data_IF_890370273174
#
_entry.id   IF_890370273174
#
_cell.length_a   1.000
_cell.length_b   1.000
_cell.length_c   1.000
_cell.angle_alpha   90.00
_cell.angle_beta   90.00
_cell.angle_gamma   90.00
#
_symmetry.space_group_name_H-M   'P 1'
#
loop_
_entity.id
_entity.type
_entity.pdbx_description
1 polymer ?
#
# COMPACT_ATOMS: atom_id res chain seq x y z
N UNK A 1 -27.14 23.97 -6.01
CA UNK A 1 -26.58 23.24 -4.95
C UNK A 1 -27.28 21.53 -5.41
N UNK A 2 -26.25 20.93 -5.87
CA UNK A 2 -26.09 19.61 -6.09
C UNK A 2 -26.20 18.62 -4.57
N UNK A 3 -27.29 18.22 -4.57
CA UNK A 3 -27.39 17.10 -3.64
C UNK A 3 -26.32 16.40 -4.14
N UNK A 4 -25.38 16.01 -3.40
CA UNK A 4 -24.21 14.75 -3.49
C UNK A 4 -25.33 13.75 -3.53
N UNK A 5 -25.11 12.62 -4.62
CA UNK A 5 -26.04 11.53 -4.41
C UNK A 5 -24.96 10.81 -4.68
N UNK A 6 -25.03 10.33 -3.27
CA UNK A 6 -24.23 9.15 -2.39
C UNK A 6 -24.87 7.66 -2.86
N UNK A 7 -25.81 7.78 -2.74
CA UNK A 7 -26.49 5.91 -3.86
C UNK A 7 -25.65 5.39 -4.60
N UNK A 8 -24.41 6.13 -4.88
CA UNK A 8 -23.74 5.18 -6.23
C UNK A 8 -22.86 4.13 -5.23
N UNK A 9 -22.56 4.64 -4.07
CA UNK A 9 -21.61 3.81 -3.31
C UNK A 9 -22.46 2.64 -2.73
N UNK A 10 -23.90 2.92 -2.61
CA UNK A 10 -24.54 1.75 -1.58
C UNK A 10 -24.80 0.81 -2.69
N UNK A 11 -24.65 1.06 -3.94
CA UNK A 11 -25.17 -0.47 -5.42
C UNK A 11 -24.45 -1.32 -5.31
N UNK A 12 -25.29 -2.64 -5.25
CA UNK A 12 -25.06 -3.87 -5.22
C UNK A 12 -23.63 -4.52 -6.09
N UNK A 13 -23.43 -4.04 -6.96
CA UNK A 13 -22.50 -3.85 -8.18
C UNK A 13 -20.81 -3.58 -7.77
N UNK A 14 -21.50 -3.46 -6.44
CA UNK A 14 -19.38 -2.82 -5.36
C UNK A 14 -19.08 -4.03 -4.75
N UNK A 15 -20.09 -4.52 -4.49
CA UNK A 15 -19.81 -5.53 -3.10
C UNK A 15 -19.83 -6.65 -3.49
N UNK A 16 -18.74 -8.10 -3.25
CA UNK A 16 -18.38 -9.09 -3.63
C UNK A 16 -19.14 -10.12 -2.53
N UNK A 17 -19.04 -9.86 -1.46
CA UNK A 17 -19.51 -10.43 -0.21
C UNK A 17 -20.66 -9.85 0.55
N UNK A 18 -21.75 -10.65 0.36
CA UNK A 18 -22.85 -10.82 0.99
C UNK A 18 -22.90 -10.95 2.13
N UNK A 19 -23.58 -10.73 3.44
CA UNK A 19 -23.90 -11.23 4.61
C UNK A 19 -24.88 -12.50 4.61
N UNK A 20 -24.73 -13.31 5.00
CA UNK A 20 -25.34 -14.62 5.10
C UNK A 20 -27.17 -14.65 6.24
N UNK A 21 -26.88 -13.87 6.86
CA UNK A 21 -27.65 -12.98 7.61
C UNK A 21 -28.53 -11.43 7.88
N UNK A 22 -30.16 -11.39 7.30
CA UNK A 22 -30.81 -10.36 7.39
C UNK A 22 -30.32 -9.62 8.33
N UNK A 23 -29.96 -8.81 8.94
CA UNK A 23 -29.62 -7.66 10.25
C UNK A 23 -31.04 -6.50 9.52
N UNK A 24 -31.83 -6.57 10.47
CA UNK A 24 -32.89 -5.61 10.29
C UNK A 24 -32.53 -3.94 10.57
N UNK A 25 -31.69 -3.84 11.33
CA UNK A 25 -30.99 -2.26 11.72
C UNK A 25 -29.42 -2.80 12.24
N UNK A 26 -28.29 -2.01 12.23
CA UNK A 26 -27.35 -1.38 11.98
C UNK A 26 -26.94 -0.31 12.40
N UNK A 27 -25.77 -0.21 13.27
CA UNK A 27 -25.35 1.37 13.41
C UNK A 27 -23.90 1.22 13.98
N UNK A 28 -23.16 2.71 13.98
CA UNK A 28 -21.51 2.70 14.22
C UNK A 28 -21.32 2.06 15.48
N UNK A 29 -22.43 2.13 16.26
CA UNK A 29 -21.71 1.60 17.21
C UNK A 29 -21.71 -0.27 17.73
N UNK A 30 -22.44 -0.65 17.01
CA UNK A 30 -22.37 -1.99 16.31
C UNK A 30 -21.18 -2.58 16.31
N UNK A 31 -20.78 -1.98 15.38
CA UNK A 31 -19.46 -2.01 14.35
C UNK A 31 -18.15 -1.73 15.59
N UNK A 32 -18.37 -0.77 16.11
CA UNK A 32 -17.41 -0.37 16.97
C UNK A 32 -17.22 -1.93 18.71
N UNK A 33 -18.54 -2.10 18.86
CA UNK A 33 -18.29 -3.30 20.09
C UNK A 33 -18.08 -4.20 19.27
N UNK A 34 -17.81 -4.31 17.73
CA UNK A 34 -17.57 -5.86 16.98
C UNK A 34 -16.25 -5.93 17.15
N UNK A 35 -15.45 -4.69 16.66
CA UNK A 35 -14.67 -4.56 16.79
C UNK A 35 -13.56 -4.29 18.17
N UNK A 36 -13.80 -4.42 19.22
CA UNK A 36 -13.48 -4.05 20.77
C UNK A 36 -13.52 -5.49 21.04
N UNK A 37 -14.53 -6.25 20.73
CA UNK A 37 -15.18 -7.88 21.02
C UNK A 37 -14.04 -8.47 20.15
N UNK A 38 -13.67 -8.13 19.32
CA UNK A 38 -12.34 -9.34 18.16
C UNK A 38 -13.49 -10.04 18.03
N UNK A 39 -14.74 -9.52 17.38
CA UNK A 39 -15.55 -10.60 16.33
C UNK A 39 -14.78 -10.79 15.43
N UNK A 40 -15.26 -12.52 14.73
CA UNK A 40 -14.70 -12.83 13.54
C UNK A 40 -14.56 -11.71 12.43
N UNK A 41 -13.63 -11.50 11.49
CA UNK A 41 -13.56 -10.17 10.58
C UNK A 41 -14.69 -11.05 9.57
N UNK A 42 -15.26 -12.01 9.14
CA UNK A 42 -16.67 -12.29 8.75
C UNK A 42 -17.69 -11.43 8.78
N UNK A 43 -17.78 -11.60 10.33
CA UNK A 43 -18.99 -10.84 10.78
C UNK A 43 -18.57 -9.01 10.59
N UNK A 44 -17.80 -8.63 10.58
CA UNK A 44 -17.25 -6.85 10.74
C UNK A 44 -17.83 -6.78 9.71
N UNK A 45 -17.41 -7.38 8.80
CA UNK A 45 -17.78 -7.54 7.20
C UNK A 45 -18.99 -7.35 6.81
N UNK A 46 -19.57 -8.15 7.12
CA UNK A 46 -21.26 -8.03 7.09
C UNK A 46 -21.74 -6.68 7.66
N UNK A 47 -21.60 -6.29 8.99
CA UNK A 47 -21.87 -5.28 9.41
C UNK A 47 -21.44 -3.98 8.42
N UNK A 48 -20.20 -3.61 7.79
CA UNK A 48 -19.71 -2.85 7.07
C UNK A 48 -21.31 -3.12 5.76
N UNK A 49 -21.36 -3.97 5.62
CA UNK A 49 -22.70 -3.71 4.40
C UNK A 49 -23.41 -3.23 4.65
N UNK A 50 -24.11 -3.71 5.70
CA UNK A 50 -25.30 -2.63 6.33
C UNK A 50 -25.43 -1.63 6.43
N UNK A 51 -23.87 -1.08 6.78
CA UNK A 51 -23.58 0.15 7.23
C UNK A 51 -24.13 1.31 5.85
N UNK A 52 -22.99 0.47 5.08
CA UNK A 52 -23.05 1.29 3.44
C UNK A 52 -24.25 1.33 2.53
N UNK A 53 -25.34 0.42 3.22
CA UNK A 53 -26.61 0.27 2.65
C UNK A 53 -27.37 1.47 3.59
N UNK A 54 -27.26 2.05 4.61
CA UNK A 54 -27.98 2.89 5.49
C UNK A 54 -27.75 4.37 4.99
N UNK A 55 -29.24 4.84 4.21
CA UNK A 55 -29.04 6.19 3.60
C UNK A 55 -28.68 7.29 5.09
N UNK A 56 -28.52 7.09 5.74
CA UNK A 56 -28.50 8.33 7.24
C UNK A 56 -26.90 8.90 6.96
N UNK A 57 -26.05 8.20 6.97
CA UNK A 57 -24.89 8.29 6.83
C UNK A 57 -24.40 9.59 6.07
N UNK A 58 -23.50 10.35 6.06
CA UNK A 58 -22.85 11.71 4.71
C UNK A 58 -21.52 10.63 3.90
N UNK A 59 -21.57 11.58 2.96
CA UNK A 59 -20.66 10.73 2.10
C UNK A 59 -18.94 10.41 2.55
N UNK A 60 -18.78 11.27 3.15
CA UNK A 60 -17.60 10.77 4.30
C UNK A 60 -17.57 10.06 5.42
N UNK A 61 -18.51 9.62 5.74
CA UNK A 61 -18.54 8.23 6.51
C UNK A 61 -18.68 7.13 6.02
N UNK A 62 -19.27 7.21 4.65
CA UNK A 62 -19.51 5.94 3.46
C UNK A 62 -18.48 6.02 2.93
N UNK A 63 -17.59 6.67 2.74
CA UNK A 63 -16.14 6.53 2.18
C UNK A 63 -15.00 5.60 3.37
N UNK A 64 -15.20 5.88 4.82
CA UNK A 64 -14.88 5.74 5.86
C UNK A 64 -14.51 4.23 5.83
N UNK A 65 -16.15 4.00 6.04
CA UNK A 65 -16.78 2.12 6.42
C UNK A 65 -15.97 1.74 5.15
N UNK A 66 -16.17 2.18 3.61
CA UNK A 66 -15.30 1.21 2.81
C UNK A 66 -13.86 1.18 2.38
N UNK A 67 -13.16 2.27 3.40
CA UNK A 67 -11.74 1.74 3.19
C UNK A 67 -11.96 0.97 4.91
N UNK A 68 -12.66 0.54 5.96
CA UNK A 68 -12.94 0.20 6.99
C UNK A 68 -12.68 -1.85 6.27
N UNK A 69 -13.72 -1.44 5.32
CA UNK A 69 -14.24 -2.64 5.23
C UNK A 69 -13.06 -3.79 4.10
N UNK A 70 -12.52 -2.45 3.20
CA UNK A 70 -11.76 -3.00 3.06
C UNK A 70 -9.70 -3.93 3.34
N UNK A 71 -9.76 -3.01 4.78
CA UNK A 71 -8.96 -3.16 5.54
C UNK A 71 -9.41 -4.71 6.47
N UNK A 72 -10.59 -4.81 6.67
CA UNK A 72 -10.91 -6.22 7.15
C UNK A 72 -10.86 -7.12 6.26
N UNK A 73 -10.82 -7.07 5.12
CA UNK A 73 -10.74 -8.04 3.59
C UNK A 73 -9.13 -8.17 3.78
N UNK A 74 -8.77 -7.51 4.15
CA UNK A 74 -6.93 -8.00 4.49
C UNK A 74 -6.68 -8.71 5.42
N UNK A 75 -6.99 -8.13 7.03
CA UNK A 75 -6.92 -8.91 7.61
C UNK A 75 -7.62 -10.60 7.34
N UNK A 76 -8.60 -10.56 6.92
CA UNK A 76 -9.09 -12.07 6.72
C UNK A 76 -8.65 -12.99 5.52
N UNK A 77 -7.36 -12.31 5.42
CA UNK A 77 -6.61 -13.42 4.16
C UNK A 77 -7.78 -13.29 2.98
N UNK A 78 -8.40 -12.68 2.55
CA UNK A 78 -9.28 -12.13 1.47
C UNK A 78 -8.92 -11.41 0.60
N UNK A 79 -8.15 -11.54 0.26
CA UNK A 79 -7.29 -10.18 -0.62
C UNK A 79 -7.99 -10.32 -2.23
N UNK A 80 -7.94 -11.17 -3.06
CA UNK A 80 -9.02 -11.27 -3.95
C UNK A 80 -10.22 -10.38 -4.10
N UNK A 81 -11.01 -10.51 -2.83
CA UNK A 81 -12.34 -9.68 -2.65
C UNK A 81 -12.07 -8.34 -2.31
N UNK A 82 -10.96 -7.68 -1.74
CA UNK A 82 -10.45 -6.90 -1.28
C UNK A 82 -10.06 -5.82 -2.58
N UNK A 83 -9.19 -6.35 -3.82
CA UNK A 83 -8.87 -6.16 -4.58
C UNK A 83 -9.88 -5.64 -5.59
N UNK A 84 -10.99 -6.60 -5.98
CA UNK A 84 -12.27 -6.20 -6.82
C UNK A 84 -13.17 -5.37 -6.33
N UNK A 85 -13.43 -5.46 -4.98
CA UNK A 85 -14.16 -3.99 -4.19
C UNK A 85 -13.60 -2.83 -4.17
N UNK A 86 -12.26 -2.84 -4.29
CA UNK A 86 -11.81 -1.68 -4.45
C UNK A 86 -11.39 -1.18 -6.22
N UNK A 87 -11.37 -2.30 -7.02
CA UNK A 87 -11.90 -1.87 -8.52
C UNK A 87 -13.31 -1.06 -8.66
N UNK A 88 -14.13 -2.12 -7.65
CA UNK A 88 -15.40 -1.45 -8.01
C UNK A 88 -15.93 0.07 -7.53
N UNK A 89 -15.03 0.19 -6.45
CA UNK A 89 -15.28 1.60 -5.81
C UNK A 89 -14.32 2.90 -6.32
N UNK A 90 -13.31 2.31 -6.87
CA UNK A 90 -12.48 3.13 -7.78
C UNK A 90 -13.15 3.39 -8.81
N UNK A 91 -13.64 2.60 -9.68
CA UNK A 91 -14.67 3.03 -10.79
C UNK A 91 -16.12 3.59 -10.45
N UNK A 92 -17.00 3.62 -9.72
CA UNK A 92 -17.60 4.43 -8.93
C UNK A 92 -17.37 5.20 -8.76
N UNK A 93 -16.23 5.55 -7.85
CA UNK A 93 -15.85 7.45 -7.84
C UNK A 93 -15.36 8.14 -8.42
N UNK A 94 -14.55 7.60 -9.67
CA UNK A 94 -14.40 7.97 -11.00
C UNK A 94 -15.33 8.88 -11.67
N UNK A 95 -16.59 7.57 -12.34
CA UNK A 95 -17.62 7.65 -12.63
C UNK A 95 -18.05 9.00 -12.22
N UNK A 96 -18.68 9.16 -10.94
CA UNK A 96 -18.98 9.85 -10.57
C UNK A 96 -18.47 11.19 -10.58
N UNK A 97 -17.29 11.11 -10.65
CA UNK A 97 -16.30 13.11 -10.56
C UNK A 97 -16.56 13.24 -12.54
N UNK A 98 -16.83 12.04 -12.86
CA UNK A 98 -16.56 12.24 -14.97
C UNK A 98 -18.22 12.11 -15.10
N UNK A 99 -19.24 12.28 -14.62
CA UNK A 99 -20.59 11.61 -15.24
C UNK A 99 -21.04 12.44 -16.62
N UNK A 100 -20.56 13.00 -17.38
CA UNK A 100 -20.19 13.01 -18.95
C UNK A 100 -18.90 12.08 -19.59
N UNK A 101 -18.54 11.10 -19.20
CA UNK A 101 -17.64 10.24 -19.81
C UNK A 101 -17.84 9.25 -20.10
N UNK A 102 -18.29 8.52 -21.24
CA UNK A 102 -18.80 7.46 -21.40
C UNK A 102 -17.31 6.00 -20.91
N UNK A 103 -18.21 4.80 -20.62
CA UNK A 103 -17.13 3.89 -20.52
C UNK A 103 -15.98 3.52 -21.35
N UNK A 104 -14.86 3.78 -21.17
CA UNK A 104 -13.87 3.03 -22.10
C UNK A 104 -14.41 1.66 -22.74
N UNK A 105 -14.54 1.74 -23.91
CA UNK A 105 -14.78 0.51 -24.43
C UNK A 105 -13.53 -0.38 -23.91
N UNK A 106 -14.20 -1.29 -22.98
CA UNK A 106 -12.63 -2.25 -22.83
C UNK A 106 -11.33 -2.08 -23.72
N UNK A 107 -10.08 -2.03 -23.20
CA UNK A 107 -9.19 -2.22 -23.96
C UNK A 107 -8.68 -3.91 -24.15
N UNK A 108 -9.52 -4.59 -25.29
CA UNK A 108 -9.08 -5.71 -25.60
C UNK A 108 -7.39 -5.64 -25.53
N UNK A 109 -6.82 -6.25 -25.01
CA UNK A 109 -5.10 -7.18 -24.80
C UNK A 109 -5.29 -7.26 -26.46
N UNK A 110 -4.44 -6.87 -27.54
CA UNK A 110 -4.21 -6.99 -28.50
C UNK A 110 -3.32 -8.11 -28.61
N UNK A 111 -4.01 -9.40 -28.59
CA UNK A 111 -2.56 -10.06 -28.80
C UNK A 111 -1.53 -10.00 -29.80
N UNK A 112 -0.58 -10.25 -29.41
CA UNK A 112 0.89 -10.05 -30.30
C UNK A 112 0.69 -10.81 -31.38
N UNK A 113 -0.06 -11.66 -31.52
CA UNK A 113 -0.08 -12.83 -32.67
C UNK A 113 -1.32 -12.93 -33.42
N UNK A 114 -1.44 -12.22 -34.56
CA UNK A 114 -2.32 -12.45 -35.48
C UNK A 114 -1.62 -11.75 -36.52
N UNK A 115 -1.25 -12.19 -37.78
CA UNK A 115 -0.63 -12.00 -39.05
C UNK A 115 -1.70 -12.09 -40.18
N UNK A 116 -1.38 -10.66 -40.88
CA UNK A 116 -2.54 -10.26 -41.85
C UNK A 116 -3.02 -11.21 -42.29
N UNK A 117 -4.20 -11.10 -42.92
CA UNK A 117 -5.04 -10.92 -44.19
C UNK A 117 -5.98 -9.93 -44.24
N UNK A 118 -5.80 -8.89 -45.33
CA UNK A 118 -6.88 -7.72 -45.70
C UNK A 118 -7.59 -8.58 -46.91
N UNK A 119 -8.65 -8.77 -46.60
CA UNK A 119 -9.66 -8.73 -48.09
C UNK A 119 -11.64 -7.71 -47.12
N UNK A 120 -11.73 -7.50 -48.40
CA UNK A 120 -13.18 -7.15 -48.81
C UNK A 120 -14.58 -7.17 -47.87
N UNK A 121 -15.37 -6.12 -48.06
CA UNK A 121 -16.35 -5.65 -47.19
C UNK A 121 -17.52 -6.39 -47.84
N UNK A 122 -18.41 -6.78 -47.01
CA UNK A 122 -20.21 -6.73 -47.53
C UNK A 122 -21.20 -6.77 -46.53
N UNK A 123 -22.12 -5.55 -47.25
CA UNK A 123 -23.09 -5.28 -45.70
C UNK A 123 -24.10 -7.00 -45.92
N UNK A 124 -24.17 -6.89 -44.48
CA UNK A 124 -25.64 -7.43 -44.68
C UNK A 124 -26.75 -7.29 -43.32
N UNK A 125 -28.20 -6.80 -43.04
CA UNK A 125 -28.61 -6.19 -42.25
C UNK A 125 -29.20 -7.56 -42.02
N UNK A 126 -29.64 -7.75 -40.58
CA UNK A 126 -30.21 -9.18 -39.99
C UNK A 126 -29.92 -9.63 -38.75
N UNK A 127 -31.13 -8.70 -37.52
CA UNK A 127 -31.57 -10.02 -36.24
C UNK A 127 -30.76 -10.31 -35.59
N UNK A 128 -30.66 -9.60 -34.30
CA UNK A 128 -29.56 -10.00 -33.12
C UNK A 128 -30.42 -10.72 -32.87
N UNK A 129 -29.15 -11.73 -32.38
CA UNK A 129 -28.87 -12.77 -31.61
C UNK A 129 -27.64 -12.15 -30.90
N UNK A 130 -27.77 -11.35 -29.35
CA UNK A 130 -26.72 -11.34 -29.30
C UNK A 130 -25.63 -12.34 -28.20
N UNK A 131 -24.80 -12.78 -28.80
CA UNK A 131 -24.17 -13.69 -28.01
C UNK A 131 -23.77 -13.16 -26.30
N UNK A 132 -24.04 -13.84 -25.12
CA UNK A 132 -23.75 -13.86 -24.26
C UNK A 132 -22.02 -12.99 -23.76
N UNK A 133 -21.74 -12.15 -23.20
CA UNK A 133 -20.68 -12.06 -22.91
C UNK A 133 -19.97 -12.65 -22.05
N UNK A 134 -18.62 -13.45 -22.68
CA UNK A 134 -17.84 -14.45 -21.72
C UNK A 134 -17.47 -13.26 -20.82
N UNK A 135 -17.24 -13.88 -19.31
CA UNK A 135 -17.27 -12.67 -18.20
C UNK A 135 -15.67 -11.69 -18.79
N UNK A 136 -16.57 -10.63 -19.05
CA UNK A 136 -15.24 -9.62 -19.29
C UNK A 136 -14.83 -9.00 -18.25
N UNK A 137 -13.41 -8.50 -18.28
CA UNK A 137 -12.45 -7.96 -17.32
C UNK A 137 -13.24 -6.59 -17.03
N UNK A 138 -13.68 -6.60 -15.92
CA UNK A 138 -14.36 -5.22 -15.54
C UNK A 138 -13.40 -3.86 -15.66
N UNK A 139 -13.34 -3.19 -16.85
CA UNK A 139 -12.81 -1.93 -16.64
C UNK A 139 -11.93 -1.42 -15.39
N UNK A 140 -10.71 -1.16 -15.23
CA UNK A 140 -10.42 -0.33 -14.63
C UNK A 140 -9.96 1.01 -14.66
N UNK A 141 -10.77 2.09 -14.24
CA UNK A 141 -10.66 2.63 -14.50
C UNK A 141 -9.56 3.81 -13.99
N UNK A 142 -8.71 5.34 -14.33
CA UNK A 142 -7.76 6.02 -13.53
C UNK A 142 -8.57 6.33 -11.99
N UNK A 143 -7.20 6.83 -11.44
CA UNK A 143 -7.56 7.04 -9.96
C UNK A 143 -8.70 8.39 -10.45
N UNK A 144 -9.86 8.41 -8.86
CA UNK A 144 -10.78 10.21 -9.48
C UNK A 144 -9.12 11.24 -8.79
N UNK A 145 -9.81 12.04 -9.62
CA UNK A 145 -9.07 13.64 -9.53
C UNK A 145 -9.47 13.88 -8.56
N UNK A 146 -9.84 13.49 -7.16
CA UNK A 146 -10.76 13.92 -5.86
C UNK A 146 -11.25 15.55 -5.91
N UNK A 147 -11.54 16.28 -6.72
CA UNK A 147 -11.56 17.28 -7.13
C UNK A 147 -11.66 17.99 -5.58
N UNK A 148 -12.92 17.66 -5.22
CA UNK A 148 -13.24 18.16 -3.70
C UNK A 148 -12.33 18.23 -2.81
N UNK A 149 -11.37 17.20 -2.75
CA UNK A 149 -10.62 17.02 -1.54
C UNK A 149 -11.57 15.84 -0.31
N UNK A 150 -12.59 15.42 -0.39
CA UNK A 150 -13.86 14.57 0.30
C UNK A 150 -12.82 13.44 0.30
N UNK A 151 -12.04 12.56 -0.81
CA UNK A 151 -12.11 10.68 -0.50
C UNK A 151 -10.23 11.17 0.27
N UNK A 152 -9.95 10.64 1.27
CA UNK A 152 -9.13 10.82 2.01
C UNK A 152 -7.68 10.33 1.56
N UNK A 153 -6.39 10.84 1.54
CA UNK A 153 -5.29 10.29 1.35
C UNK A 153 -4.84 8.79 1.58
N UNK A 154 -5.81 8.05 2.56
CA UNK A 154 -5.25 6.74 3.30
C UNK A 154 -6.13 5.69 1.84
N UNK A 155 -7.61 6.27 2.03
CA UNK A 155 -8.15 5.41 1.14
C UNK A 155 -7.69 5.36 -0.30
N UNK A 156 -7.61 6.63 -0.90
CA UNK A 156 -6.75 6.77 -2.36
C UNK A 156 -5.65 5.61 -2.66
N UNK A 157 -4.55 5.43 -1.30
CA UNK A 157 -3.57 5.07 -1.20
C UNK A 157 -4.00 3.52 -1.42
N UNK A 158 -4.86 2.67 -0.85
CA UNK A 158 -5.35 1.80 -0.30
C UNK A 158 -6.00 0.93 -1.82
N UNK A 159 -6.62 1.99 -2.22
CA UNK A 159 -7.39 2.04 -3.48
C UNK A 159 -6.55 1.23 -4.94
N UNK A 160 -4.93 2.45 -4.94
CA UNK A 160 -4.71 2.52 -5.68
C UNK A 160 -3.45 0.82 -5.90
N UNK A 161 -3.06 0.61 -4.35
CA UNK A 161 -1.97 -0.87 -4.08
C UNK A 161 -3.37 -1.93 -4.22
N UNK A 162 -4.53 -2.29 -4.04
CA UNK A 162 -5.68 -3.02 -4.06
C UNK A 162 -5.72 -3.07 -6.09
N UNK A 163 -5.99 -1.98 -6.46
CA UNK A 163 -6.69 -1.84 -7.62
C UNK A 163 -5.33 -2.51 -8.98
N UNK A 164 -4.51 -2.33 -8.76
CA UNK A 164 -3.28 -2.62 -9.46
C UNK A 164 -2.05 -3.41 -9.01
N UNK A 165 -1.90 -4.51 -9.52
CA UNK A 165 -0.88 -5.40 -9.74
C UNK A 165 0.78 -4.77 -10.07
N UNK A 166 1.39 -4.50 -8.83
CA UNK A 166 2.63 -3.51 -9.09
C UNK A 166 3.28 -3.49 -10.29
N UNK A 167 3.53 -2.81 -11.18
CA UNK A 167 4.06 -2.19 -12.57
C UNK A 167 4.47 -0.68 -12.51
N UNK A 168 5.16 -0.52 -13.50
CA UNK A 168 5.66 0.69 -13.87
C UNK A 168 4.31 1.83 -14.20
N UNK A 169 3.63 1.38 -14.77
CA UNK A 169 1.84 2.76 -15.06
C UNK A 169 1.76 2.79 -13.81
N UNK A 170 1.44 2.26 -12.44
CA UNK A 170 1.30 2.31 -11.52
C UNK A 170 1.71 3.35 -10.44
N UNK A 171 3.44 2.96 -11.10
CA UNK A 171 4.24 4.71 -10.31
C UNK A 171 3.82 5.77 -11.20
N UNK A 172 3.60 5.84 -12.54
CA UNK A 172 3.14 7.47 -13.35
C UNK A 172 1.89 7.84 -11.96
N UNK A 173 0.63 6.79 -11.69
CA UNK A 173 -0.47 7.13 -11.17
C UNK A 173 -0.23 7.65 -9.64
N UNK A 174 0.84 7.22 -8.95
CA UNK A 174 1.53 7.57 -7.97
C UNK A 174 2.74 9.52 -8.11
N UNK A 175 3.36 9.21 -9.09
CA UNK A 175 3.77 10.43 -9.67
C UNK A 175 2.42 11.39 -9.72
N UNK A 176 1.32 11.23 -10.28
CA UNK A 176 0.08 12.27 -10.20
C UNK A 176 -0.34 12.16 -9.11
N UNK A 177 -0.32 11.64 -7.80
CA UNK A 177 -0.90 11.69 -6.37
C UNK A 177 0.14 12.70 -5.81
N UNK A 178 1.29 12.48 -6.04
CA UNK A 178 2.33 13.28 -5.68
C UNK A 178 2.12 14.74 -5.71
N UNK A 179 2.16 14.98 -7.51
CA UNK A 179 1.76 16.26 -7.54
C UNK A 179 0.48 16.91 -7.19
N UNK A 180 -0.70 16.47 -6.87
CA UNK A 180 -2.02 16.53 -6.50
C UNK A 180 -1.79 17.09 -4.75
N UNK A 181 -0.93 15.92 -4.12
CA UNK A 181 -1.00 16.80 -2.66
C UNK A 181 0.18 18.10 -2.36
N UNK A 182 1.60 18.12 -3.78
CA UNK A 182 2.04 19.49 -3.87
C UNK A 182 1.28 20.70 -3.33
N UNK A 183 0.11 20.13 -4.48
CA UNK A 183 -0.30 21.71 -5.34
C UNK A 183 -1.60 22.18 -3.88
N UNK A 184 -2.32 20.95 -3.11
CA UNK A 184 -3.39 21.45 -2.37
C UNK A 184 -2.87 21.59 -0.94
N UNK A 185 -1.03 21.66 -0.64
CA UNK A 185 -0.72 22.00 0.52
C UNK A 185 -0.92 23.56 0.56
N UNK A 186 -1.16 24.05 2.09
CA UNK A 186 -1.71 25.46 2.10
C UNK A 186 -0.22 26.08 3.08
N UNK A 187 1.07 25.46 3.62
CA UNK A 187 2.28 25.64 3.62
C UNK A 187 2.18 26.17 4.94
N UNK A 188 1.19 26.05 5.86
CA UNK A 188 1.38 25.94 7.13
C UNK A 188 2.06 24.76 7.77
N UNK A 189 2.87 24.48 8.47
CA UNK A 189 3.87 23.98 9.36
C UNK A 189 3.14 22.90 9.23
N UNK A 190 1.93 22.18 10.20
CA UNK A 190 1.35 21.20 10.65
C UNK A 190 1.12 20.44 9.53
N UNK A 191 0.34 20.89 8.18
CA UNK A 191 0.51 20.55 7.15
C UNK A 191 1.57 20.33 6.41
N UNK A 192 2.48 20.87 6.58
CA UNK A 192 3.90 20.08 6.10
C UNK A 192 4.60 19.30 6.31
N UNK A 193 4.48 18.90 7.62
CA UNK A 193 4.94 17.70 8.36
C UNK A 193 4.24 16.81 8.06
N UNK A 194 2.70 16.90 7.90
CA UNK A 194 1.55 15.76 6.89
C UNK A 194 2.02 15.73 5.55
N UNK A 195 2.32 16.48 4.94
CA UNK A 195 2.59 16.74 3.81
C UNK A 195 3.99 15.58 3.38
N UNK A 196 4.93 15.79 4.10
CA UNK A 196 6.01 15.16 3.79
C UNK A 196 6.10 13.52 4.42
N UNK A 197 5.54 13.18 5.46
CA UNK A 197 5.30 11.64 5.75
C UNK A 197 4.32 11.40 4.59
N UNK A 198 3.38 11.85 3.91
CA UNK A 198 2.66 11.20 2.90
C UNK A 198 4.13 10.75 1.77
N UNK A 199 4.34 11.83 1.06
CA UNK A 199 5.62 12.07 0.12
C UNK A 199 6.26 10.84 0.64
N UNK A 200 6.91 10.88 1.60
CA UNK A 200 8.10 9.79 2.07
C UNK A 200 7.42 8.38 1.77
N UNK A 201 6.04 8.10 2.51
CA UNK A 201 5.06 7.07 1.85
C UNK A 201 5.15 6.44 0.71
N UNK A 202 4.60 7.77 -0.30
CA UNK A 202 4.61 7.43 -1.62
C UNK A 202 5.97 7.17 -2.32
N UNK A 203 6.96 7.31 -1.80
CA UNK A 203 8.37 7.14 -2.38
C UNK A 203 8.51 5.40 -2.15
N UNK A 204 8.00 5.34 -0.87
CA UNK A 204 8.12 3.87 -0.57
C UNK A 204 7.17 2.78 -1.37
N UNK A 205 5.85 3.34 -1.80
CA UNK A 205 4.92 2.59 -2.93
C UNK A 205 5.92 2.56 -3.95
N UNK A 206 7.10 3.30 -4.50
CA UNK A 206 7.71 2.77 -5.51
C UNK A 206 8.57 2.21 -5.49
N UNK A 207 9.59 2.17 -4.38
CA UNK A 207 10.31 1.34 -3.82
C UNK A 207 9.89 0.03 -3.88
N UNK A 208 8.65 -0.49 -3.34
CA UNK A 208 7.91 -1.43 -3.41
C UNK A 208 7.95 -2.54 -4.97
N UNK A 209 7.22 -1.17 -5.68
CA UNK A 209 6.63 -1.34 -6.95
C UNK A 209 8.26 -2.20 -7.86
N UNK A 210 9.42 -1.09 -7.73
CA UNK A 210 10.07 -1.28 -8.46
C UNK A 210 11.30 -2.99 -7.87
N UNK A 211 11.25 -3.22 -6.94
CA UNK A 211 11.33 -4.33 -5.72
C UNK A 211 10.56 -5.48 -6.50
N UNK A 212 9.29 -5.55 -6.27
CA UNK A 212 8.58 -6.72 -6.67
C UNK A 212 8.84 -6.97 -8.12
N UNK A 213 8.78 -5.83 -9.01
CA UNK A 213 8.85 -5.92 -10.31
C UNK A 213 10.44 -6.17 -11.00
N UNK A 214 11.52 -6.60 -9.62
CA UNK A 214 12.86 -6.91 -10.12
C UNK A 214 13.45 -5.65 -10.73
N UNK A 215 12.99 -4.84 -10.94
CA UNK A 215 13.52 -3.53 -11.91
C UNK A 215 14.94 -3.02 -10.56
N UNK A 216 16.02 -3.93 -10.49
CA UNK A 216 17.05 -3.37 -9.53
C UNK A 216 17.62 -2.03 -9.67
N UNK A 217 17.98 -2.06 -11.36
CA UNK A 217 18.86 -0.65 -11.96
C UNK A 217 18.07 0.51 -11.22
N UNK A 218 17.32 0.59 -11.79
CA UNK A 218 16.11 1.22 -11.85
C UNK A 218 16.04 2.32 -9.69
N UNK A 219 15.60 1.02 -9.60
CA UNK A 219 15.83 1.31 -8.17
C UNK A 219 17.08 1.90 -7.34
N UNK A 220 17.51 1.00 -7.64
CA UNK A 220 19.50 1.07 -6.97
C UNK A 220 19.69 3.19 -7.26
N UNK A 221 19.06 3.20 -8.71
CA UNK A 221 19.89 4.80 -9.12
C UNK A 221 18.85 5.76 -8.25
N UNK A 222 17.48 5.05 -8.03
CA UNK A 222 16.03 5.85 -7.36
C UNK A 222 16.24 5.99 -6.18
N UNK A 223 16.96 5.27 -5.38
CA UNK A 223 17.31 5.27 -3.78
C UNK A 223 18.80 6.35 -3.74
N UNK A 224 19.45 6.12 -4.95
CA UNK A 224 20.55 6.71 -4.95
C UNK A 224 20.52 8.50 -4.86
N UNK A 225 19.62 8.32 -5.55
CA UNK A 225 19.41 10.10 -5.91
C UNK A 225 18.30 10.54 -4.89
N UNK A 226 17.60 9.79 -4.06
CA UNK A 226 16.94 10.28 -2.24
C UNK A 226 18.00 10.15 -1.95
N UNK A 227 19.13 9.34 -1.64
CA UNK A 227 19.92 9.53 -0.51
C UNK A 227 21.01 10.97 -0.81
N UNK A 228 21.46 11.23 -1.91
CA UNK A 228 22.47 12.34 -2.43
C UNK A 228 21.78 13.62 -1.91
N UNK A 229 20.12 14.09 -2.25
CA UNK A 229 19.64 15.01 -1.52
C UNK A 229 19.41 15.10 -0.10
N UNK A 230 19.22 14.03 0.86
CA UNK A 230 19.06 14.01 1.96
C UNK A 230 20.55 14.23 2.68
N UNK A 231 21.73 13.42 1.91
CA UNK A 231 23.04 13.91 2.38
C UNK A 231 23.54 15.37 2.01
N UNK A 232 22.93 15.82 1.26
CA UNK A 232 23.24 17.32 0.88
C UNK A 232 23.03 18.15 2.16
N UNK A 233 21.41 18.10 2.64
CA UNK A 233 20.81 18.35 3.24
C UNK A 233 20.56 18.21 4.74
N UNK A 234 21.47 17.35 5.15
CA UNK A 234 22.22 16.61 6.22
C UNK A 234 23.55 17.64 6.23
N UNK A 235 24.34 17.63 5.38
CA UNK A 235 25.49 18.22 5.38
C UNK A 235 25.49 19.75 5.49
N UNK A 236 24.48 20.86 5.14
CA UNK A 236 24.21 21.99 5.03
C UNK A 236 23.41 22.10 6.55
N UNK A 237 23.10 21.02 7.64
CA UNK A 237 22.60 21.22 9.08
C UNK A 237 20.73 21.90 8.49
N UNK A 238 19.93 21.20 7.88
CA UNK A 238 18.90 21.90 7.04
C UNK A 238 18.20 20.40 6.93
N UNK A 239 18.55 18.72 7.77
CA UNK A 239 17.82 17.71 7.39
C UNK A 239 17.42 17.43 8.73
N UNK A 240 15.62 18.13 8.75
CA UNK A 240 14.94 17.53 9.88
C UNK A 240 14.77 16.27 10.42
N UNK A 241 14.37 15.72 11.69
CA UNK A 241 14.38 14.70 12.08
C UNK A 241 13.76 13.39 11.50
N UNK A 242 12.75 13.51 11.04
CA UNK A 242 11.45 12.74 10.11
C UNK A 242 12.45 12.49 9.37
N UNK A 243 13.29 13.35 8.03
CA UNK A 243 14.23 13.25 7.36
C UNK A 243 15.46 12.12 7.28
N UNK A 244 16.02 12.72 8.49
CA UNK A 244 17.28 11.77 8.97
C UNK A 244 16.50 10.61 9.65
N UNK A 245 15.79 9.65 9.62
CA UNK A 245 14.76 8.47 9.73
C UNK A 245 15.27 8.07 8.03
N UNK A 246 14.07 9.14 7.27
CA UNK A 246 14.19 8.46 5.93
C UNK A 246 15.70 8.13 5.50
N UNK A 247 16.83 9.03 5.54
CA UNK A 247 17.88 8.79 5.00
C UNK A 247 18.17 7.81 5.13
N UNK A 248 18.03 7.05 6.66
CA UNK A 248 18.06 5.80 7.37
C UNK A 248 17.98 4.77 6.67
N UNK A 249 16.67 4.83 6.62
CA UNK A 249 16.10 3.99 6.10
C UNK A 249 16.51 3.86 4.45
N UNK A 250 16.09 4.54 3.69
CA UNK A 250 17.04 5.07 2.43
C UNK A 250 17.93 3.88 1.91
N UNK A 251 19.54 4.66 2.68
CA UNK A 251 20.28 4.03 2.60
C UNK A 251 20.58 2.45 3.43
N UNK A 252 19.68 1.79 4.47
CA UNK A 252 19.48 0.36 4.73
C UNK A 252 19.08 -0.22 3.32
N UNK A 253 17.77 0.34 2.37
CA UNK A 253 17.48 -0.53 1.55
C UNK A 253 18.24 -0.33 0.46
N UNK A 254 19.11 1.05 -0.40
CA UNK A 254 20.05 0.61 -0.91
C UNK A 254 20.96 -0.25 -0.51
N UNK A 255 21.68 -0.54 0.39
CA UNK A 255 23.36 -1.33 0.98
C UNK A 255 22.07 -2.40 0.09
N UNK A 256 20.80 -3.33 0.84
CA UNK A 256 20.41 -4.35 0.59
C UNK A 256 20.17 -4.73 -0.82
N UNK A 257 19.27 -3.89 -1.19
CA UNK A 257 19.52 -3.86 -3.26
C UNK A 257 20.66 -3.81 -3.50
N UNK A 258 21.39 -3.14 -3.20
CA UNK A 258 23.12 -3.35 -3.83
C UNK A 258 24.07 -4.68 -3.45
N UNK A 259 23.72 -5.14 -2.10
CA UNK A 259 23.83 -6.61 -2.00
C UNK A 259 23.49 -7.51 -3.20
N UNK A 260 21.78 -7.69 -3.16
CA UNK A 260 21.02 -8.48 -3.95
C UNK A 260 21.62 -8.54 -5.22
N UNK A 261 21.65 -7.15 -6.20
CA UNK A 261 22.24 -7.24 -7.17
C UNK A 261 23.53 -7.94 -7.38
N UNK A 262 24.43 -8.01 -6.77
CA UNK A 262 26.18 -8.40 -6.61
C UNK A 262 25.91 -10.44 -6.48
N UNK A 263 24.99 -10.34 -5.53
CA UNK A 263 24.22 -11.67 -5.65
C UNK A 263 24.46 -12.49 -6.99
N UNK A 264 23.37 -11.76 -7.24
CA UNK A 264 22.21 -11.94 -8.69
C UNK A 264 23.63 -12.47 -9.96
N UNK A 265 24.55 -11.23 -9.93
CA UNK A 265 25.50 -11.29 -11.07
C UNK A 265 26.72 -12.17 -10.53
N UNK A 266 26.61 -13.34 -9.81
CA UNK A 266 27.10 -14.39 -9.30
C UNK A 266 28.29 -14.22 -8.57
N UNK A 267 28.40 -13.20 -7.95
CA UNK A 267 29.75 -12.46 -7.27
C UNK A 267 29.63 -13.37 -6.00
N UNK A 268 31.05 -14.38 -6.33
CA UNK A 268 31.11 -15.18 -5.33
C UNK A 268 31.25 -14.57 -3.53
N UNK A 269 31.04 -15.48 -2.39
CA UNK A 269 30.62 -14.83 -1.32
C UNK A 269 31.82 -14.89 -0.83
N UNK A 270 33.37 -14.55 -0.76
CA UNK A 270 34.24 -13.99 -0.13
C UNK A 270 34.55 -12.60 -1.02
N UNK A 271 34.77 -12.60 -1.98
CA UNK A 271 34.46 -11.35 -2.72
C UNK A 271 33.73 -9.98 -2.34
N UNK A 272 32.41 -10.82 -1.96
CA UNK A 272 30.99 -9.73 -1.88
C UNK A 272 31.21 -9.43 -0.67
N UNK A 273 31.93 -10.11 0.47
CA UNK A 273 31.72 -9.56 1.70
C UNK A 273 33.23 -8.24 1.64
N UNK A 274 34.17 -8.79 1.02
CA UNK A 274 35.01 -8.05 1.08
C UNK A 274 35.03 -6.68 0.31
N UNK A 275 34.32 -6.76 -1.00
CA UNK A 275 33.79 -5.26 -1.54
C UNK A 275 33.24 -4.51 -1.06
N UNK A 276 31.95 -5.35 -0.14
CA UNK A 276 30.79 -4.62 0.50
C UNK A 276 31.38 -3.75 1.62
N UNK A 277 32.17 -4.44 2.43
CA UNK A 277 32.53 -4.39 3.55
C UNK A 277 33.52 -3.10 3.46
N UNK A 278 34.57 -3.26 2.32
CA UNK A 278 35.78 -2.12 1.86
C UNK A 278 35.26 -0.72 1.22
N UNK A 279 33.81 -0.78 0.58
CA UNK A 279 33.36 0.20 -0.07
C UNK A 279 31.98 0.85 0.39
N UNK A 280 31.28 0.16 1.45
CA UNK A 280 29.98 1.04 1.46
C UNK A 280 29.71 0.78 3.66
N UNK A 281 31.25 0.11 4.46
CA UNK A 281 30.62 0.30 5.49
C UNK A 281 30.79 1.31 6.23
N UNK A 282 31.47 2.45 6.08
CA UNK A 282 31.62 3.87 6.59
C UNK A 282 30.51 4.53 6.06
N UNK A 283 29.50 4.09 5.03
CA UNK A 283 28.65 5.15 4.57
C UNK A 283 27.24 4.66 5.46
N UNK A 284 27.30 3.07 5.87
CA UNK A 284 26.25 1.84 5.96
C UNK A 284 26.14 2.68 7.66
N UNK A 285 27.37 2.56 8.59
CA UNK A 285 27.53 2.94 10.06
C UNK A 285 27.27 4.66 10.11
N UNK A 286 27.29 5.25 9.32
CA UNK A 286 27.32 7.00 9.11
C UNK A 286 25.73 7.37 9.57
N UNK A 287 25.19 6.70 8.48
CA UNK A 287 23.88 6.88 7.78
C UNK A 287 22.72 5.88 8.22
N UNK A 288 22.95 4.78 8.80
CA UNK A 288 21.31 3.52 9.29
C UNK A 288 21.58 3.74 10.79
N UNK A 289 21.05 4.38 11.84
CA UNK A 289 20.51 4.26 12.71
C UNK A 289 19.89 3.49 13.27
N UNK A 290 19.68 2.93 14.92
CA UNK A 290 19.36 1.65 15.22
C UNK A 290 17.95 1.32 14.95
N UNK A 291 17.03 2.53 14.67
CA UNK A 291 15.51 2.31 14.71
C UNK A 291 15.32 1.59 13.09
N UNK A 292 15.98 2.24 12.16
CA UNK A 292 15.91 1.54 10.75
C UNK A 292 16.85 -0.18 10.72
N UNK A 293 17.65 -0.58 11.96
CA UNK A 293 18.13 -1.71 11.82
C UNK A 293 17.03 -2.52 12.91
N UNK A 294 16.86 -2.15 13.69
CA UNK A 294 15.52 -2.53 14.58
C UNK A 294 14.32 -3.05 13.69
N UNK A 295 13.96 -2.18 13.12
CA UNK A 295 13.04 -2.48 12.28
C UNK A 295 13.00 -3.98 10.88
N UNK A 296 13.74 -3.60 10.68
CA UNK A 296 14.77 -4.95 9.72
C UNK A 296 14.90 -6.38 10.60
N UNK A 297 15.39 -6.19 11.81
CA UNK A 297 15.22 -7.47 12.91
C UNK A 297 13.76 -7.72 13.58
N UNK A 298 12.69 -6.75 13.61
CA UNK A 298 12.06 -7.62 14.01
C UNK A 298 10.88 -8.11 12.67
N UNK A 299 11.34 -7.22 11.53
CA UNK A 299 10.61 -8.65 10.85
C UNK A 299 10.82 -9.52 10.54
N UNK A 300 12.38 -9.60 10.68
CA UNK A 300 13.28 -10.95 10.32
C UNK A 300 12.73 -12.06 11.36
N UNK A 301 12.45 -11.35 12.37
CA UNK A 301 12.22 -12.53 13.50
C UNK A 301 10.08 -12.72 13.84
N UNK A 302 9.80 -12.25 13.16
CA UNK A 302 8.39 -12.09 12.97
C UNK A 302 7.80 -12.36 11.77
N UNK A 303 8.27 -12.25 10.48
CA UNK A 303 7.80 -12.58 9.35
C UNK A 303 8.87 -13.54 8.45
N UNK A 304 7.98 -14.87 7.81
CA UNK A 304 8.97 -15.74 7.28
C UNK A 304 9.34 -15.23 5.84
N UNK A 305 10.85 -15.33 5.35
CA UNK A 305 10.81 -14.81 4.04
C UNK A 305 9.99 -15.37 2.89
N UNK A 306 8.97 -16.87 3.28
CA UNK A 306 8.68 -17.38 1.86
C UNK A 306 6.94 -17.56 2.58
N UNK A 307 5.84 -17.32 2.13
CA UNK A 307 4.82 -17.07 2.24
C UNK A 307 4.27 -18.44 2.80
N UNK A 308 5.00 -19.57 2.39
CA UNK A 308 4.16 -21.07 2.97
C UNK A 308 5.45 -21.63 3.58
N UNK A 309 5.98 -20.73 4.39
CA UNK A 309 7.10 -21.51 5.66
C UNK A 309 6.96 -20.74 6.71
N UNK A 310 6.46 -21.26 7.85
CA UNK A 310 6.41 -20.65 9.10
C UNK A 310 8.19 -20.51 9.87
N UNK A 311 8.77 -20.79 8.88
CA UNK A 311 10.30 -20.67 9.86
C UNK A 311 11.28 -19.38 9.49
N UNK A 312 11.17 -19.02 10.71
CA UNK A 312 11.73 -17.40 10.82
C UNK A 312 13.09 -17.09 10.48
N UNK A 313 13.82 -15.75 9.95
CA UNK A 313 15.33 -15.75 10.26
C UNK A 313 15.84 -16.06 11.39
N UNK A 314 17.08 -16.26 11.72
CA UNK A 314 17.59 -16.54 12.93
C UNK A 314 18.60 -15.36 13.00
N UNK A 315 17.85 -14.45 13.31
CA UNK A 315 18.81 -12.80 14.09
C UNK A 315 19.85 -12.83 14.67
N UNK A 316 20.89 -12.65 14.30
CA UNK A 316 22.16 -12.67 15.28
C UNK A 316 22.10 -11.87 16.68
N UNK A 317 22.34 -12.31 17.82
CA UNK A 317 22.30 -11.14 19.06
C UNK A 317 23.07 -9.80 18.73
N UNK A 318 21.87 -8.72 19.27
CA UNK A 318 22.95 -7.40 19.07
C UNK A 318 22.48 -6.31 17.79
N UNK A 319 23.50 -5.59 17.11
CA UNK A 319 23.27 -4.69 16.36
C UNK A 319 23.32 -5.88 15.25
N UNK A 320 22.89 -5.61 14.12
CA UNK A 320 22.92 -6.23 12.43
C UNK A 320 24.41 -5.23 12.06
N UNK A 321 25.07 -5.86 11.67
CA UNK A 321 26.67 -5.47 10.91
C UNK A 321 25.96 -5.62 9.07
N UNK A 322 26.63 -4.47 8.74
CA UNK A 322 27.08 -4.88 7.19
C UNK A 322 27.49 -6.35 7.09
N UNK A 323 28.33 -6.96 7.52
CA UNK A 323 28.14 -8.40 6.84
C UNK A 323 27.38 -9.31 7.70
N UNK A 324 26.72 -9.40 8.54
CA UNK A 324 25.02 -9.84 8.51
C UNK A 324 23.85 -9.81 7.64
N UNK A 325 24.29 -8.68 7.12
CA UNK A 325 23.39 -8.33 5.68
C UNK A 325 23.83 -9.45 4.75
N UNK A 326 25.02 -9.20 3.96
CA UNK A 326 25.54 -9.94 3.30
C UNK A 326 25.08 -11.38 3.39
N UNK A 327 24.78 -11.93 4.67
CA UNK A 327 24.43 -13.56 4.89
C UNK A 327 23.37 -13.72 5.22
N UNK A 328 23.07 -12.70 5.45
CA UNK A 328 21.14 -13.02 5.62
C UNK A 328 20.63 -12.63 4.39
N UNK A 329 21.42 -12.21 3.11
CA UNK A 329 21.03 -12.47 1.97
C UNK A 329 21.33 -13.60 1.07
N UNK A 330 22.74 -13.77 1.50
CA UNK A 330 23.16 -15.16 0.99
C UNK A 330 22.28 -16.57 1.49
N UNK A 331 21.66 -16.57 2.66
CA UNK A 331 20.86 -17.56 3.41
C UNK A 331 19.33 -17.58 2.49
N UNK A 332 18.90 -16.47 2.15
CA UNK A 332 17.53 -16.07 1.58
C UNK A 332 16.47 -15.63 2.52
N UNK A 333 17.52 -15.28 3.80
CA UNK A 333 16.24 -14.51 4.91
C UNK A 333 15.90 -13.34 4.41
N UNK A 334 16.93 -12.15 3.28
CA UNK A 334 16.20 -11.10 3.48
C UNK A 334 15.96 -11.43 1.62
N UNK A 335 14.07 -11.35 1.58
CA UNK A 335 13.73 -11.61 0.36
C UNK A 335 12.67 -10.62 0.13
N UNK A 336 11.81 -10.12 -1.29
CA UNK A 336 11.30 -9.34 -1.75
C UNK A 336 10.08 -9.31 -0.83
N UNK A 337 9.38 -10.20 0.40
CA UNK A 337 9.00 -10.15 1.26
C UNK A 337 9.50 -9.40 2.51
N UNK A 338 10.55 -9.49 2.92
CA UNK A 338 11.05 -9.15 4.37
C UNK A 338 11.14 -7.75 3.66
N UNK A 339 11.87 -7.70 2.38
CA UNK A 339 11.73 -5.95 1.84
C UNK A 339 10.49 -4.89 2.48
N UNK A 340 9.39 -5.76 1.41
CA UNK A 340 7.92 -4.89 1.42
C UNK A 340 7.72 -5.12 2.87
N UNK A 341 7.86 -5.79 3.64
CA UNK A 341 7.26 -5.63 5.09
C UNK A 341 8.21 -4.67 6.12
N UNK A 342 9.38 -5.09 6.11
CA UNK A 342 10.16 -3.22 6.79
C UNK A 342 9.28 -1.83 5.94
N UNK A 343 9.56 -2.10 4.96
CA UNK A 343 8.85 -1.02 4.29
C UNK A 343 7.59 -0.71 4.89
N UNK A 344 7.06 -1.89 5.31
CA UNK A 344 5.38 -1.48 5.38
C UNK A 344 5.17 -1.19 6.63
N UNK A 345 6.20 -1.44 7.88
CA UNK A 345 6.55 -1.05 9.46
C UNK A 345 6.87 -0.02 8.89
N UNK A 346 7.42 1.12 8.20
CA UNK A 346 7.71 2.06 8.71
C UNK A 346 6.52 3.47 7.82
N UNK A 347 5.82 2.76 6.75
CA UNK A 347 4.90 3.07 6.37
C UNK A 347 3.65 3.47 7.50
N UNK A 348 3.51 2.57 7.91
CA UNK A 348 2.20 2.10 9.10
C UNK A 348 2.76 3.07 10.60
N UNK A 349 3.93 3.20 10.98
CA UNK A 349 4.75 4.14 11.40
C UNK A 349 4.43 5.67 11.29
N UNK A 350 4.59 6.08 9.47
CA UNK A 350 4.30 7.44 9.49
C UNK A 350 2.69 7.71 9.33
N UNK A 351 2.10 6.67 9.12
CA UNK A 351 0.24 7.03 8.76
C UNK A 351 -0.49 7.06 10.60
N UNK A 352 -0.09 5.91 11.20
CA UNK A 352 -0.83 5.72 12.42
C UNK A 352 0.08 6.44 14.07
N UNK A 353 1.63 6.53 13.19
CA UNK A 353 2.48 6.77 14.71
C UNK A 353 2.61 5.74 15.84
N UNK A 354 2.89 4.37 14.74
CA UNK A 354 3.79 2.99 15.64
C UNK A 354 5.14 3.27 15.92
N UNK A 355 5.68 2.97 16.79
CA UNK A 355 7.05 2.93 17.31
C UNK A 355 7.06 1.26 17.82
N UNK A 356 8.58 0.84 17.52
CA UNK A 356 8.92 -0.58 17.44
C UNK A 356 9.72 -0.55 19.70
N UNK A 357 9.00 -0.87 20.30
CA UNK A 357 9.28 -0.54 21.67
C UNK A 357 10.33 -1.58 21.89
N UNK A 358 11.50 -1.43 23.25
CA UNK A 358 12.48 -2.03 23.81
C UNK A 358 12.11 -3.57 23.78
N UNK A 359 10.97 -3.80 23.65
CA UNK A 359 10.76 -5.35 24.19
C UNK A 359 10.57 -6.22 22.86
N UNK A 360 10.98 -5.39 21.83
CA UNK A 360 10.33 -5.92 20.43
C UNK A 360 9.01 -5.83 19.93
N UNK A 361 7.78 -5.24 20.53
CA UNK A 361 6.66 -4.98 20.20
C UNK A 361 6.58 -3.48 19.56
N UNK A 362 5.89 -3.68 18.26
CA UNK A 362 5.75 -2.74 17.52
C UNK A 362 3.93 -2.56 18.26
N UNK A 363 4.00 -0.89 18.51
CA UNK A 363 2.76 -0.63 19.15
C UNK A 363 2.53 0.88 18.85
N UNK A 364 1.41 1.23 18.42
CA UNK A 364 0.71 2.19 18.56
C UNK A 364 1.59 3.46 19.71
N UNK A 365 1.81 4.39 19.32
CA UNK A 365 2.33 5.47 20.29
C UNK A 365 1.49 6.46 21.23
N UNK A 366 0.42 6.59 19.96
CA UNK A 366 -0.87 7.51 20.76
C UNK A 366 -1.90 6.14 20.92
N UNK A 367 -2.38 6.37 22.55
CA UNK A 367 -3.69 5.94 22.54
C UNK A 367 -4.60 7.00 21.78
N UNK A 368 -5.46 6.10 20.93
CA UNK A 368 -6.53 6.40 19.89
C UNK A 368 -7.08 7.90 20.95
N UNK A 369 -6.81 8.77 20.76
CA UNK A 369 -7.15 10.03 21.21
C UNK A 369 -9.00 10.61 21.26
N UNK A 370 -9.33 10.51 22.62
CA UNK A 370 -10.96 10.24 22.80
C UNK A 370 -11.33 10.99 21.64
N UNK A 371 -11.75 9.96 20.36
CA UNK A 371 -12.26 10.25 19.20
C UNK A 371 -13.82 10.73 19.63
N UNK A 372 -14.24 12.13 19.64
CA UNK A 372 -15.52 12.28 19.91
C UNK A 372 -16.69 11.55 18.36
N UNK A 373 -16.42 10.53 17.97
CA UNK A 373 -17.10 10.11 16.80
C UNK A 373 -16.55 8.71 16.60
N UNK A 374 -17.52 8.05 16.81
CA UNK A 374 -17.60 6.33 16.91
C UNK A 374 -16.94 5.73 15.61
N UNK A 375 -17.20 6.73 14.73
CA UNK A 375 -16.61 6.05 13.74
C UNK A 375 -14.80 6.04 13.21
N UNK A 376 -14.30 7.14 13.90
CA UNK A 376 -12.81 7.60 13.86
C UNK A 376 -12.53 6.29 14.93
N UNK A 377 -13.21 6.03 15.93
CA UNK A 377 -12.61 4.97 17.28
C UNK A 377 -13.04 3.92 16.41
N UNK A 378 -13.82 3.30 15.42
CA UNK A 378 -13.79 1.95 14.92
C UNK A 378 -12.65 1.87 13.86
N UNK A 379 -12.11 2.90 13.52
CA UNK A 379 -11.13 2.93 12.46
C UNK A 379 -9.57 2.33 13.09
N UNK A 380 -9.74 3.88 14.59
CA UNK A 380 -8.24 4.02 15.18
C UNK A 380 -7.90 2.11 15.66
N UNK A 381 -9.36 1.64 16.22
CA UNK A 381 -9.18 0.22 17.07
C UNK A 381 -8.56 -0.56 15.91
N UNK A 382 -9.47 -0.75 14.54
CA UNK A 382 -9.37 -2.06 13.97
C UNK A 382 -7.75 -1.44 13.38
N UNK A 383 -7.44 -0.48 13.22
CA UNK A 383 -5.59 -0.36 12.01
C UNK A 383 -4.75 -0.09 13.58
N UNK A 384 -5.40 -0.13 14.57
CA UNK A 384 -4.18 -1.11 15.45
C UNK A 384 -3.55 -2.39 15.91
N UNK A 385 -4.40 -3.07 14.90
CA UNK A 385 -4.26 -4.37 14.52
C UNK A 385 -2.58 -4.70 13.18
N UNK A 386 -2.78 -3.78 12.78
CA UNK A 386 -1.87 -3.56 11.44
C UNK A 386 -0.23 -4.22 11.77
N UNK A 387 0.49 -4.04 13.49
CA UNK A 387 1.26 -4.72 13.63
C UNK A 387 1.34 -6.41 13.16
N UNK A 388 0.00 -6.53 13.40
CA UNK A 388 0.28 -8.38 13.11
C UNK A 388 0.15 -8.50 11.13
N UNK A 389 -0.24 -7.47 10.66
CA UNK A 389 -0.80 -7.81 9.04
C UNK A 389 0.30 -7.13 8.91
N UNK A 390 1.60 -6.35 8.81
CA UNK A 390 2.76 -5.80 8.32
C UNK A 390 2.95 -6.14 7.11
N UNK A 391 2.87 -7.58 7.03
CA UNK A 391 2.96 -8.17 5.03
C UNK A 391 1.93 -8.16 4.28
N UNK A 392 0.75 -7.59 4.62
CA UNK A 392 -0.46 -7.14 3.99
C UNK A 392 -0.72 -5.79 3.16
N UNK A 393 -0.01 -4.91 4.07
CA UNK A 393 0.14 -3.47 3.92
C UNK A 393 0.03 -2.91 2.10
N UNK A 394 0.91 -3.54 1.00
CA UNK A 394 0.78 -3.52 -0.10
C UNK A 394 -0.19 -4.28 -1.29
N UNK A 395 -0.74 -4.97 -0.45
CA UNK A 395 -1.74 -6.09 -1.04
C UNK A 395 -1.26 -6.82 -1.63
N UNK A 396 -0.05 -7.54 -1.40
CA UNK A 396 0.76 -8.36 -2.19
C UNK A 396 0.19 -9.92 -2.01
N UNK A 397 -0.21 -10.25 -0.73
CA UNK A 397 -0.54 -11.71 -0.26
C UNK A 397 -1.54 -12.60 -0.45
#
# INVERSE_FOLDING_TARGET
>A
MNTINKQFLSKESLFLKFPNVPLDECNIEDLLVGIKSKQPYNELIDLTYYLLKNNSLSLSELLKIWEIRLILHLFNNQLTFSKKEAINLNNALYLNENNDIAPPQGQQVQNPNSNNDSRASSMNSGIGNTPSPSPGLQPIYPLPKNNNGLIGHSLLIMILRLRSIPNLSLVNELYKLCYQLRLRSSGAEEEKVGLQLKLINLSYDIIVILSITKNYHTLLNYLESIRYELVLQKKQNQLSDMYRQYLSNVTLLWVIILIMVYVRNGTKKDRLTDIITKHYQDTFENDVNELSMNSLSYVLSHISPLPSSEEMATVPPGALTISHLVQLILSGDISGRIICSTIGLWDISNVHGYSLTKDDEFKLNHQPSDASDNLSSCYNELTSDWGRFIYKVYGLE
#
